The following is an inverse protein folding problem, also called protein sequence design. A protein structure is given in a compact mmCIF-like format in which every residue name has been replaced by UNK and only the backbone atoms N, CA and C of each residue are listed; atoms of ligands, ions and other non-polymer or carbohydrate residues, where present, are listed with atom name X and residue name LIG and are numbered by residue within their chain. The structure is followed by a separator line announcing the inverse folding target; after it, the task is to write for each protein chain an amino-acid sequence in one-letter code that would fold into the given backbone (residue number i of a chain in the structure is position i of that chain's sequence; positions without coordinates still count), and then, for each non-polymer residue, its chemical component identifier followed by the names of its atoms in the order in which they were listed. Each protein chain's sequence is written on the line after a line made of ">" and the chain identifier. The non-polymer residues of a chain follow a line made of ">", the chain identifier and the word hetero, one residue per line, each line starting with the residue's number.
data_IF_926299103500
#
_entry.id   IF_926299103500
#
_cell.length_a   1.000
_cell.length_b   1.000
_cell.length_c   1.000
_cell.angle_alpha   90.00
_cell.angle_beta   90.00
_cell.angle_gamma   90.00
#
_symmetry.space_group_name_H-M   'P 1'
#
loop_
_entity.id
_entity.type
_entity.pdbx_description
1 polymer ?
#
# COMPACT_ATOMS: atom_id res chain seq x y z
N UNK A 1 24.60 10.68 -32.65
CA UNK A 1 23.19 10.56 -32.57
C UNK A 1 22.48 10.23 -32.01
N UNK A 2 22.88 8.81 -31.17
CA UNK A 2 22.22 7.71 -30.05
C UNK A 2 21.97 7.89 -29.09
N UNK A 3 23.16 8.98 -28.31
CA UNK A 3 23.32 9.31 -27.26
C UNK A 3 21.94 9.69 -26.41
N UNK A 4 21.01 10.94 -27.56
CA UNK A 4 20.11 11.60 -26.99
C UNK A 4 18.91 11.18 -26.45
N UNK A 5 18.46 9.82 -27.18
CA UNK A 5 17.12 9.34 -26.66
C UNK A 5 17.12 8.81 -25.55
N UNK A 6 18.45 8.14 -25.40
CA UNK A 6 18.31 7.59 -23.38
C UNK A 6 18.54 8.52 -22.72
N UNK A 7 18.79 9.99 -22.70
CA UNK A 7 18.64 10.45 -21.60
C UNK A 7 17.14 11.14 -21.85
N UNK A 8 16.62 11.25 -22.86
CA UNK A 8 15.07 12.22 -22.49
C UNK A 8 13.85 10.78 -21.90
N UNK A 9 14.27 9.57 -22.01
CA UNK A 9 13.45 8.56 -21.90
C UNK A 9 13.71 8.50 -20.49
N UNK A 10 14.67 8.71 -19.69
CA UNK A 10 15.25 8.50 -18.45
C UNK A 10 14.25 9.49 -17.77
N UNK A 11 14.32 11.20 -18.41
CA UNK A 11 13.88 11.88 -17.71
C UNK A 11 12.44 12.31 -18.00
N UNK A 12 11.81 11.60 -18.76
CA UNK A 12 10.01 11.19 -18.87
C UNK A 12 10.40 10.47 -17.92
N UNK A 13 10.52 9.40 -17.86
CA UNK A 13 10.07 8.37 -16.70
C UNK A 13 10.56 8.41 -14.88
N UNK A 14 11.92 9.74 -14.67
CA UNK A 14 11.64 10.61 -13.72
C UNK A 14 11.01 11.22 -13.06
N UNK A 15 10.46 12.17 -14.28
CA UNK A 15 9.55 13.38 -14.55
C UNK A 15 7.75 12.69 -14.24
N UNK A 16 8.19 11.08 -14.82
CA UNK A 16 6.82 10.51 -14.30
C UNK A 16 6.32 10.12 -13.29
N UNK A 17 7.82 9.98 -12.02
CA UNK A 17 7.58 9.52 -10.79
C UNK A 17 7.38 11.16 -9.91
N UNK A 18 8.11 11.77 -10.36
CA UNK A 18 8.02 13.59 -9.86
C UNK A 18 6.52 14.11 -10.53
N UNK A 19 5.92 13.63 -11.31
CA UNK A 19 4.66 14.15 -11.09
C UNK A 19 3.52 13.07 -10.28
N UNK A 20 3.95 13.77 -9.12
CA UNK A 20 2.77 13.53 -7.86
C UNK A 20 1.59 12.56 -7.52
N UNK A 21 2.34 11.10 -7.82
CA UNK A 21 1.96 10.59 -7.10
C UNK A 21 2.02 10.53 -5.77
N UNK A 22 1.33 10.89 -4.67
CA UNK A 22 1.51 10.81 -3.20
C UNK A 22 1.45 9.33 -2.76
N UNK A 23 2.49 8.37 -3.26
CA UNK A 23 3.12 7.60 -2.36
C UNK A 23 3.66 7.42 -1.24
N UNK A 24 3.35 6.74 -0.64
CA UNK A 24 3.52 6.52 0.67
C UNK A 24 4.44 5.38 1.28
N UNK A 25 5.47 5.04 1.65
CA UNK A 25 5.83 3.57 2.31
C UNK A 25 4.71 3.59 3.69
N UNK A 26 4.05 1.97 3.36
CA UNK A 26 3.71 0.90 4.59
C UNK A 26 4.95 1.01 5.40
N UNK A 27 4.87 1.70 6.91
CA UNK A 27 5.72 1.11 7.59
C UNK A 27 5.82 0.01 9.20
N UNK A 28 4.15 0.07 9.00
CA UNK A 28 3.64 -0.45 9.97
C UNK A 28 2.08 -1.38 10.15
N UNK A 29 1.75 -2.23 10.00
CA UNK A 29 0.36 -2.18 10.08
C UNK A 29 -0.35 -2.74 11.39
N UNK A 30 -1.21 -2.57 11.95
CA UNK A 30 -2.38 -2.28 12.70
C UNK A 30 -3.65 -2.55 12.66
N UNK A 31 -3.77 -4.16 12.46
CA UNK A 31 -5.08 -4.80 12.29
C UNK A 31 -5.95 -4.81 13.51
N UNK A 32 -7.10 -4.41 13.84
CA UNK A 32 -8.06 -4.25 14.77
C UNK A 32 -9.59 -4.91 14.22
N UNK A 33 -10.04 -5.55 14.90
CA UNK A 33 -11.73 -5.48 14.93
C UNK A 33 -12.42 -5.15 15.69
N UNK A 34 -13.81 -4.50 15.70
CA UNK A 34 -14.90 -3.89 16.43
C UNK A 34 -16.04 -4.58 16.31
N UNK A 35 -16.98 -5.03 17.39
CA UNK A 35 -17.96 -5.65 17.76
C UNK A 35 -18.96 -5.02 17.31
N UNK A 36 -19.85 -5.66 16.40
CA UNK A 36 -20.76 -4.17 15.36
C UNK A 36 -21.98 -4.27 16.68
N UNK A 37 -22.36 -5.71 17.46
CA UNK A 37 -23.52 -5.90 18.46
C UNK A 37 -23.33 -7.21 19.02
N UNK A 38 -24.15 -7.09 19.91
CA UNK A 38 -24.28 -8.76 20.37
C UNK A 38 -24.51 -9.63 19.94
N UNK A 39 -23.96 -10.43 19.31
CA UNK A 39 -24.56 -11.37 18.54
C UNK A 39 -24.70 -11.17 17.05
N UNK A 40 -24.33 -9.90 16.73
CA UNK A 40 -23.85 -9.35 15.27
C UNK A 40 -22.41 -9.84 14.73
N UNK A 41 -22.19 -9.89 13.85
CA UNK A 41 -21.31 -9.66 12.67
C UNK A 41 -20.34 -8.54 13.11
N UNK A 42 -18.87 -8.48 13.22
CA UNK A 42 -17.94 -7.69 13.58
C UNK A 42 -17.51 -6.85 12.15
N UNK A 43 -16.96 -5.63 12.58
CA UNK A 43 -15.92 -5.27 11.23
C UNK A 43 -14.33 -5.13 11.25
N UNK A 44 -13.65 -5.66 10.82
CA UNK A 44 -12.48 -5.39 10.41
C UNK A 44 -11.45 -3.68 10.22
N UNK A 45 -10.79 -3.26 10.83
CA UNK A 45 -10.13 -2.79 10.26
C UNK A 45 -8.49 -2.60 10.16
N UNK A 46 -8.14 -1.92 9.09
CA UNK A 46 -6.47 -2.35 9.28
C UNK A 46 -5.22 -0.82 8.70
N UNK A 47 -5.24 -0.06 9.75
CA UNK A 47 -4.52 1.16 9.85
C UNK A 47 -3.13 0.75 9.73
N UNK A 48 -2.91 1.38 8.15
CA UNK A 48 -1.72 1.98 8.01
C UNK A 48 -0.97 3.40 9.05
N UNK A 49 0.52 2.76 9.06
CA UNK A 49 1.58 3.39 9.54
C UNK A 49 2.00 3.90 8.18
N UNK A 50 2.26 5.61 7.61
CA UNK A 50 2.95 5.22 6.57
C UNK A 50 3.93 6.73 6.57
N UNK A 51 4.73 6.35 6.32
CA UNK A 51 6.23 6.82 6.23
C UNK A 51 6.41 7.16 7.98
N UNK A 52 6.72 6.31 8.70
CA UNK A 52 7.19 5.94 10.09
C UNK A 52 6.17 6.74 11.05
N UNK A 53 5.12 7.19 10.07
CA UNK A 53 3.94 7.80 11.29
C UNK A 53 3.53 9.29 11.25
N UNK A 54 3.86 9.76 9.81
CA UNK A 54 4.28 11.01 9.13
C UNK A 54 2.95 11.11 8.82
N UNK A 55 2.07 10.39 8.19
CA UNK A 55 0.56 9.99 8.29
C UNK A 55 -0.48 8.43 8.38
N UNK A 56 -1.87 8.28 8.17
CA UNK A 56 -2.30 7.17 8.27
C UNK A 56 -2.96 6.97 7.39
N UNK A 57 -3.59 5.65 7.43
CA UNK A 57 -4.68 6.00 6.44
C UNK A 57 -5.34 4.29 6.98
N UNK A 58 -6.86 4.41 7.26
CA UNK A 58 -7.59 3.19 7.47
C UNK A 58 -7.78 2.60 6.42
N UNK A 59 -8.06 0.82 6.37
CA UNK A 59 -8.71 0.11 5.39
C UNK A 59 -9.43 -0.32 6.11
N UNK A 60 -10.51 -0.74 5.46
CA UNK A 60 -12.14 -1.51 5.88
C UNK A 60 -12.24 -2.65 5.13
N UNK A 61 -10.98 -3.66 5.33
CA UNK A 61 -11.39 -4.94 4.04
C UNK A 61 -12.68 -5.54 5.07
N UNK A 62 -13.52 -6.09 3.76
CA UNK A 62 -14.21 -7.77 3.93
C UNK A 62 -13.56 -8.48 4.85
N UNK A 63 -14.55 -9.61 5.52
CA UNK A 63 -13.63 -10.61 6.59
C UNK A 63 -12.62 -11.70 5.26
N UNK A 64 -13.66 -11.70 4.03
CA UNK A 64 -12.60 -12.80 3.18
C UNK A 64 -11.06 -11.74 2.76
N UNK A 65 -11.50 -10.60 2.46
CA UNK A 65 -10.20 -9.84 2.35
C UNK A 65 -8.64 -9.93 3.03
N UNK A 66 -9.54 -10.10 4.61
CA UNK A 66 -8.23 -9.35 6.00
C UNK A 66 -7.18 -10.94 5.71
N UNK A 67 -7.45 -11.86 5.94
CA UNK A 67 -6.48 -12.82 5.51
C UNK A 67 -5.81 -12.82 4.29
N UNK A 68 -5.84 -12.31 3.25
CA UNK A 68 -5.32 -12.10 2.20
C UNK A 68 -4.82 -10.77 2.16
N UNK A 69 -4.78 -9.66 2.68
CA UNK A 69 -4.15 -9.06 2.94
C UNK A 69 -2.95 -9.09 4.03
N UNK A 70 -3.43 -9.42 5.05
CA UNK A 70 -2.34 -10.13 6.27
C UNK A 70 -1.10 -11.17 5.68
N UNK A 71 -1.52 -12.33 5.11
CA UNK A 71 -0.58 -13.04 4.12
C UNK A 71 0.43 -11.55 3.05
N UNK A 72 -0.49 -11.34 2.18
CA UNK A 72 0.52 -10.61 1.72
C UNK A 72 1.54 -9.57 2.18
N UNK A 73 0.80 -8.76 3.46
CA UNK A 73 2.40 -7.72 4.20
C UNK A 73 2.90 -8.70 4.92
N UNK A 74 2.97 -10.12 5.47
CA UNK A 74 3.75 -10.62 5.93
C UNK A 74 5.16 -11.13 4.58
N UNK A 75 4.38 -11.19 3.33
CA UNK A 75 5.46 -11.81 2.45
C UNK A 75 6.27 -10.82 1.77
N UNK A 76 5.36 -9.88 2.22
CA UNK A 76 5.81 -8.57 1.06
C UNK A 76 7.15 -8.32 2.00
N UNK A 77 7.96 -7.53 1.27
CA UNK A 77 9.36 -7.21 1.37
C UNK A 77 9.60 -5.71 1.71
N UNK A 78 8.50 -4.60 0.57
CA UNK A 78 8.56 -3.90 0.69
C UNK A 78 6.61 -3.17 0.28
N UNK A 79 6.23 -2.49 0.78
CA UNK A 79 4.95 -1.93 0.67
C UNK A 79 4.45 -0.75 0.67
N UNK A 80 3.74 -0.01 -0.54
CA UNK A 80 3.55 1.50 -0.81
C UNK A 80 2.15 1.66 -0.58
N UNK A 81 1.19 2.63 -0.12
CA UNK A 81 0.09 3.01 -0.60
C UNK A 81 0.00 4.34 -1.48
N UNK A 82 -0.39 4.00 -2.29
CA UNK A 82 -0.72 5.40 -3.50
C UNK A 82 -2.30 6.02 -2.73
N UNK A 83 -2.31 6.94 -2.53
CA UNK A 83 -3.10 8.17 -1.62
C UNK A 83 -3.79 8.38 -2.23
N UNK A 84 -3.41 8.80 -3.70
CA UNK A 84 -4.66 9.47 -4.73
C UNK A 84 -5.12 8.63 -5.42
N UNK A 85 -4.66 6.97 -5.75
CA UNK A 85 -5.63 5.93 -6.56
C UNK A 85 -6.17 5.56 -5.45
N UNK A 86 -6.03 5.31 -3.79
CA UNK A 86 -6.35 4.02 -2.56
C UNK A 86 -5.69 2.93 -3.13
N UNK A 87 -5.04 2.59 -3.74
CA UNK A 87 -4.13 1.56 -3.63
C UNK A 87 -3.00 1.03 -3.03
N UNK A 88 -2.96 -0.13 -2.14
CA UNK A 88 -2.11 -0.83 -1.87
C UNK A 88 -1.15 -2.25 -2.55
N UNK A 89 0.00 -1.44 -2.90
CA UNK A 89 1.27 -1.86 -3.94
C UNK A 89 2.10 -3.09 -3.13
N UNK A 90 2.34 -4.43 -3.05
CA UNK A 90 3.07 -5.13 -2.55
C UNK A 90 3.75 -5.53 -3.65
N UNK A 91 5.09 -5.34 -3.18
CA UNK A 91 6.32 -5.58 -3.92
C UNK A 91 7.49 -6.84 -3.52
N UNK A 92 8.34 -7.38 -4.20
CA UNK A 92 8.97 -8.35 -4.14
C UNK A 92 8.75 -9.72 -3.39
N UNK A 93 7.00 -10.05 -3.51
CA UNK A 93 6.50 -11.39 -3.23
C UNK A 93 6.79 -12.08 -4.07
N UNK A 94 7.46 -13.29 -2.92
CA UNK A 94 7.94 -14.88 -3.28
C UNK A 94 6.64 -15.38 -4.00
N UNK A 95 6.74 -15.32 -5.50
CA UNK A 95 5.81 -16.18 -6.11
C UNK A 95 6.72 -17.72 -6.45
N UNK A 96 5.95 -19.09 -5.80
CA UNK A 96 6.33 -20.45 -5.96
C UNK A 96 7.24 -20.61 -7.51
#
# INVERSE_FOLDING_TARGET
>A
MAKDNNTKNNQQQEQRVERGYKIRQVTQIQPSWKEGGRGEDGEFYIQLVLDNGVDEYVLQPSEDDVDVLLGLFERSKYTVWDDERRILIFENIPTK
#
